data_IF_951182816390
#
_entry.id   IF_951182816390
#
_cell.length_a   1.000
_cell.length_b   1.000
_cell.length_c   1.000
_cell.angle_alpha   90.00
_cell.angle_beta   90.00
_cell.angle_gamma   90.00
#
_symmetry.space_group_name_H-M   'P 1'
#
loop_
_entity.id
_entity.type
_entity.pdbx_description
1 polymer ?
#
# COMPACT_ATOMS: atom_id res chain seq x y z
N UNK A 1 15.03 -15.09 6.76
CA UNK A 1 13.84 -15.26 7.98
C UNK A 1 14.31 -16.70 9.08
N UNK A 2 14.19 -18.00 8.55
CA UNK A 2 14.29 -18.84 8.79
C UNK A 2 16.33 -19.41 9.20
N UNK A 3 17.20 -18.26 8.68
CA UNK A 3 18.60 -18.41 8.68
C UNK A 3 18.79 -17.71 10.42
N UNK A 4 17.72 -16.91 10.62
CA UNK A 4 17.72 -15.43 11.54
C UNK A 4 17.91 -14.35 11.33
N UNK A 5 18.47 -14.46 10.14
CA UNK A 5 18.62 -13.03 8.49
C UNK A 5 17.56 -12.49 8.92
N UNK A 6 17.58 -10.85 9.09
CA UNK A 6 16.28 -9.77 8.92
C UNK A 6 16.14 -9.78 7.41
N UNK A 7 15.53 -8.80 6.95
CA UNK A 7 14.69 -9.24 5.49
C UNK A 7 14.56 -7.92 5.79
N UNK A 8 15.35 -6.69 4.64
CA UNK A 8 14.96 -5.68 3.99
C UNK A 8 14.42 -5.59 2.62
N UNK A 9 13.11 -5.07 2.18
CA UNK A 9 12.47 -5.07 0.78
C UNK A 9 12.94 -3.90 0.56
N UNK A 10 13.14 -3.32 -0.60
CA UNK A 10 13.28 -2.42 -1.29
C UNK A 10 12.49 -2.33 -2.54
N UNK A 11 11.72 -0.98 -2.95
CA UNK A 11 11.05 -0.47 -4.00
C UNK A 11 11.97 -0.54 -5.27
N UNK A 12 11.85 -1.15 -6.26
CA UNK A 12 12.63 -1.50 -7.68
C UNK A 12 12.80 0.04 -8.21
N UNK A 13 11.77 0.53 -7.83
CA UNK A 13 11.70 2.25 -8.82
C UNK A 13 12.73 3.52 -8.05
N UNK A 14 13.15 3.18 -7.04
CA UNK A 14 14.26 3.30 -6.36
C UNK A 14 15.60 3.91 -6.83
N UNK A 15 15.64 5.59 -7.02
CA UNK A 15 16.85 5.68 -7.73
C UNK A 15 18.24 5.13 -6.90
N UNK A 16 19.13 4.99 -7.50
CA UNK A 16 20.42 4.48 -7.00
C UNK A 16 21.25 5.53 -5.34
N UNK A 17 20.83 6.76 -5.31
CA UNK A 17 21.21 7.32 -4.38
C UNK A 17 20.40 7.04 -3.29
N UNK A 18 18.38 6.48 -3.30
CA UNK A 18 17.83 6.30 -2.42
C UNK A 18 18.35 4.72 -1.58
N UNK A 19 18.45 3.99 -2.82
CA UNK A 19 18.86 2.13 -2.40
C UNK A 19 19.82 2.62 -1.69
N UNK A 20 21.40 3.71 -2.17
CA UNK A 20 22.34 3.36 -1.42
C UNK A 20 22.02 4.18 0.15
N UNK A 21 21.10 4.77 0.31
CA UNK A 21 20.43 5.42 1.85
C UNK A 21 20.19 4.69 2.64
N UNK A 22 19.06 3.26 1.86
CA UNK A 22 18.40 2.65 2.55
C UNK A 22 19.32 1.48 3.06
N UNK A 23 19.91 0.93 1.85
CA UNK A 23 21.19 0.08 2.64
C UNK A 23 22.04 0.24 3.15
N UNK A 24 22.75 1.71 3.35
CA UNK A 24 23.45 1.90 4.52
C UNK A 24 22.94 2.26 5.81
N UNK A 25 21.37 2.71 5.82
CA UNK A 25 21.04 2.54 7.43
C UNK A 25 20.54 1.58 8.01
N UNK A 26 20.56 0.55 7.00
CA UNK A 26 20.07 -0.94 6.99
C UNK A 26 21.37 -1.88 7.20
N UNK A 27 22.31 -1.03 7.50
CA UNK A 27 23.39 -2.17 7.28
C UNK A 27 23.57 -3.41 6.26
N UNK A 28 23.43 -3.48 5.06
CA UNK A 28 22.82 -4.54 4.24
C UNK A 28 24.14 -5.18 4.02
N UNK A 29 24.50 -6.27 4.30
CA UNK A 29 25.36 -7.36 3.84
C UNK A 29 25.36 -8.18 2.15
N UNK A 30 24.55 -8.83 2.00
CA UNK A 30 23.89 -9.62 0.97
C UNK A 30 23.16 -8.31 0.52
N UNK A 31 23.30 -8.52 -1.28
CA UNK A 31 21.53 -8.29 -2.16
C UNK A 31 20.92 -9.13 -2.85
N UNK A 32 19.81 -9.79 -2.59
CA UNK A 32 19.25 -10.53 -3.47
C UNK A 32 18.15 -9.87 -4.20
N UNK A 33 18.55 -10.03 -5.93
CA UNK A 33 18.13 -9.87 -7.04
C UNK A 33 17.47 -10.86 -7.92
N UNK A 34 17.48 -10.22 -9.02
CA UNK A 34 17.43 -11.57 -10.52
C UNK A 34 18.42 -10.80 -11.23
N UNK A 35 18.61 -11.41 -12.18
CA UNK A 35 19.83 -11.14 -13.36
C UNK A 35 19.82 -9.98 -13.81
N UNK A 36 18.68 -9.46 -14.40
CA UNK A 36 18.94 -7.97 -14.94
C UNK A 36 19.27 -6.87 -13.92
N UNK A 37 19.43 -7.00 -12.75
CA UNK A 37 19.29 -5.90 -11.93
C UNK A 37 20.89 -5.92 -11.51
N UNK A 38 21.76 -7.50 -12.08
CA UNK A 38 22.77 -7.82 -11.07
C UNK A 38 23.50 -6.55 -10.95
N UNK A 39 23.70 -6.28 -11.85
CA UNK A 39 25.35 -4.93 -12.45
C UNK A 39 25.16 -3.73 -11.42
N UNK A 40 23.71 -3.16 -11.74
CA UNK A 40 23.34 -2.27 -10.86
C UNK A 40 23.28 -2.72 -9.09
N UNK A 41 23.49 -3.91 -8.85
CA UNK A 41 23.03 -4.17 -7.33
C UNK A 41 24.62 -4.17 -6.85
N UNK A 42 25.39 -4.88 -7.64
CA UNK A 42 26.76 -5.06 -7.51
C UNK A 42 27.73 -3.57 -7.54
N UNK A 43 27.28 -2.87 -8.24
CA UNK A 43 27.36 -1.34 -8.63
C UNK A 43 27.20 -0.22 -7.07
N UNK A 44 26.18 -0.65 -6.25
CA UNK A 44 25.51 -0.01 -5.26
C UNK A 44 26.29 -0.84 -4.00
N UNK A 45 25.82 -2.33 -3.97
CA UNK A 45 26.93 -3.00 -3.02
C UNK A 45 28.33 -2.50 -2.74
N UNK A 46 28.94 -2.22 -3.32
CA UNK A 46 30.26 -2.44 -3.42
C UNK A 46 30.75 -0.73 -2.96
N UNK A 47 29.68 0.05 -3.07
CA UNK A 47 29.65 0.98 -1.63
C UNK A 47 29.48 0.73 -0.36
N UNK A 48 29.10 -0.49 0.25
CA UNK A 48 28.79 -0.74 1.48
C UNK A 48 29.69 -1.33 2.00
N UNK A 49 29.76 -0.86 3.69
CA UNK A 49 31.20 -1.26 4.22
C UNK A 49 31.01 -2.61 4.40
N UNK A 50 29.70 -3.77 4.56
CA UNK A 50 29.57 -4.89 5.05
C UNK A 50 29.25 -5.97 4.03
N UNK A 51 29.65 -5.36 2.48
CA UNK A 51 29.14 -6.54 1.69
C UNK A 51 29.68 -7.74 1.31
N UNK A 52 29.14 -8.61 1.25
CA UNK A 52 29.39 -9.49 1.04
C UNK A 52 28.97 -10.77 -0.02
N UNK A 53 28.59 -9.95 -0.70
CA UNK A 53 27.95 -10.11 -2.44
C UNK A 53 26.38 -9.92 -3.02
N UNK A 54 25.98 -10.08 -4.58
CA UNK A 54 25.02 -10.18 -4.72
C UNK A 54 24.71 -11.62 -4.91
N UNK A 55 23.25 -12.33 -4.65
CA UNK A 55 22.64 -13.41 -4.91
C UNK A 55 21.50 -13.08 -6.14
N UNK A 56 21.24 -13.85 -7.43
CA UNK A 56 20.62 -14.02 -8.35
C UNK A 56 19.82 -15.07 -8.52
N UNK A 57 18.60 -14.58 -8.44
CA UNK A 57 17.51 -15.23 -8.10
C UNK A 57 16.40 -15.80 -9.69
N UNK A 58 16.14 -16.42 -10.18
CA UNK A 58 15.46 -16.94 -11.66
C UNK A 58 16.01 -17.30 -12.81
N UNK A 59 15.41 -17.01 -13.25
CA UNK A 59 15.91 -17.29 -14.89
C UNK A 59 17.05 -16.64 -15.65
N UNK A 60 18.55 -17.55 -15.65
CA UNK A 60 20.06 -17.17 -15.50
C UNK A 60 20.38 -16.64 -14.43
N UNK A 61 19.88 -17.14 -13.62
CA UNK A 61 20.78 -16.36 -12.38
C UNK A 61 21.65 -17.90 -11.33
N UNK A 62 22.13 -16.98 -10.26
CA UNK A 62 23.01 -18.31 -9.59
C UNK A 62 21.70 -19.93 -8.75
N UNK A 63 20.62 -19.17 -8.88
CA UNK A 63 19.60 -19.88 -8.04
C UNK A 63 18.07 -20.24 -8.92
N UNK A 64 17.66 -21.31 -9.54
CA UNK A 64 16.31 -21.02 -10.41
C UNK A 64 15.57 -21.22 -9.15
N UNK A 65 14.34 -20.84 -9.42
CA UNK A 65 12.76 -20.35 -7.96
C UNK A 65 12.46 -21.54 -8.30
N UNK A 66 12.12 -22.59 -9.24
CA UNK A 66 11.64 -23.62 -9.87
C UNK A 66 12.20 -24.81 -8.76
N UNK A 67 13.83 -24.51 -8.66
CA UNK A 67 14.30 -25.47 -7.91
C UNK A 67 14.57 -24.72 -6.40
N UNK A 68 14.67 -24.22 -6.70
CA UNK A 68 14.22 -23.21 -5.08
C UNK A 68 12.85 -23.82 -3.88
N UNK A 69 12.01 -24.03 -5.15
CA UNK A 69 10.88 -24.70 -4.92
C UNK A 69 10.13 -26.06 -4.96
N UNK A 70 11.77 -27.01 -5.18
CA UNK A 70 11.34 -28.52 -5.39
C UNK A 70 11.09 -28.77 -3.90
N UNK A 71 9.90 -29.86 -3.23
CA UNK A 71 9.40 -29.93 -2.22
C UNK A 71 10.21 -30.90 -2.03
N UNK A 72 10.93 -31.35 -2.57
CA UNK A 72 12.28 -33.08 -2.73
C UNK A 72 13.66 -32.14 -2.30
N UNK A 73 13.99 -30.91 -2.06
CA UNK A 73 14.86 -29.88 -2.25
C UNK A 73 15.54 -30.38 -0.81
N UNK A 74 16.71 -30.77 -0.10
CA UNK A 74 16.35 -31.23 1.30
C UNK A 74 17.77 -29.71 1.28
N UNK A 75 17.73 -28.89 1.92
CA UNK A 75 18.61 -27.95 2.82
C UNK A 75 19.05 -28.73 3.99
N UNK A 76 20.15 -28.47 4.21
CA UNK A 76 20.89 -28.75 5.32
C UNK A 76 20.61 -28.24 6.44
N UNK A 77 20.49 -28.50 7.95
CA UNK A 77 19.92 -28.03 8.90
C UNK A 77 20.21 -27.16 9.11
N UNK A 78 19.72 -25.59 9.21
CA UNK A 78 20.20 -24.40 9.92
C UNK A 78 20.70 -24.98 11.21
N UNK A 79 21.76 -24.96 11.42
CA UNK A 79 22.37 -24.78 13.16
C UNK A 79 21.99 -23.65 13.95
N UNK A 80 20.86 -22.53 13.54
CA UNK A 80 20.32 -21.35 13.93
C UNK A 80 18.83 -21.59 14.10
N UNK A 81 18.03 -21.32 15.31
CA UNK A 81 16.37 -21.17 15.47
C UNK A 81 16.54 -19.80 15.97
N UNK A 82 15.45 -18.94 15.17
CA UNK A 82 15.77 -17.72 15.45
C UNK A 82 14.65 -17.41 16.79
N UNK A 83 14.28 -16.38 17.92
CA UNK A 83 13.50 -15.88 18.64
C UNK A 83 12.54 -15.53 18.05
N UNK A 84 11.41 -15.73 18.38
CA UNK A 84 10.17 -15.02 18.43
C UNK A 84 10.07 -13.47 18.29
N UNK A 85 11.35 -12.68 19.17
CA UNK A 85 11.41 -11.21 19.29
C UNK A 85 12.80 -10.81 18.63
N UNK A 86 13.40 -11.66 17.80
CA UNK A 86 14.25 -11.35 16.69
C UNK A 86 13.83 -10.89 15.82
N UNK A 87 14.23 -10.08 14.89
CA UNK A 87 13.70 -8.37 14.20
C UNK A 87 14.01 -9.39 12.39
N UNK A 88 12.79 -10.14 12.07
CA UNK A 88 12.41 -10.75 11.22
C UNK A 88 12.46 -9.81 9.67
N UNK A 89 11.75 -8.49 9.94
CA UNK A 89 11.28 -8.04 8.45
C UNK A 89 12.18 -6.39 8.81
N UNK A 90 12.55 -5.26 7.96
CA UNK A 90 12.80 -4.00 7.99
C UNK A 90 12.08 -3.61 6.70
N UNK A 91 11.08 -3.26 6.64
CA UNK A 91 10.52 -2.31 5.24
C UNK A 91 10.63 -0.71 5.82
N UNK A 92 11.07 -0.28 4.84
CA UNK A 92 11.39 1.48 5.07
C UNK A 92 9.67 2.23 5.04
N UNK A 93 9.45 2.82 5.69
CA UNK A 93 7.77 3.51 5.54
C UNK A 93 8.11 4.95 5.15
N UNK A 94 7.30 5.68 4.39
CA UNK A 94 8.01 7.02 3.83
C UNK A 94 7.69 7.54 5.33
N UNK A 95 6.88 7.54 5.98
CA UNK A 95 6.42 8.44 7.08
C UNK A 95 5.78 9.48 6.20
N UNK A 96 4.86 10.38 7.30
CA UNK A 96 4.21 11.75 6.97
C UNK A 96 4.83 12.99 6.65
N UNK A 97 6.33 13.12 7.14
CA UNK A 97 7.12 14.52 6.85
C UNK A 97 8.68 14.18 6.54
N UNK A 98 9.13 12.98 6.36
CA UNK A 98 11.02 12.57 6.37
C UNK A 98 11.38 11.90 5.30
N UNK A 99 12.25 11.82 5.42
CA UNK A 99 13.09 11.01 4.88
C UNK A 99 12.76 9.41 5.18
N UNK A 100 12.48 8.00 4.15
CA UNK A 100 12.36 6.97 4.42
C UNK A 100 13.11 6.19 6.01
N UNK A 101 11.99 5.56 6.82
CA UNK A 101 12.37 4.95 7.95
C UNK A 101 12.28 3.60 8.52
N UNK A 102 13.20 2.81 8.88
CA UNK A 102 13.36 1.61 8.39
C UNK A 102 12.24 0.92 9.59
N UNK A 103 11.08 0.25 9.48
CA UNK A 103 10.29 -0.16 10.36
C UNK A 103 11.06 -1.44 11.28
N UNK A 104 11.35 -1.42 12.47
CA UNK A 104 11.94 -2.97 13.12
C UNK A 104 10.69 -3.77 13.43
N UNK A 105 10.11 -4.57 12.48
CA UNK A 105 9.34 -5.67 12.96
C UNK A 105 9.73 -7.62 12.88
N UNK A 106 9.26 -7.85 14.39
CA UNK A 106 9.74 -9.20 14.96
C UNK A 106 8.99 -10.20 14.18
N UNK A 107 9.75 -11.58 14.22
CA UNK A 107 8.55 -12.32 13.88
C UNK A 107 7.40 -13.03 14.52
N UNK A 108 7.64 -12.56 15.80
CA UNK A 108 5.98 -12.24 16.77
C UNK A 108 5.14 -11.24 16.14
N UNK A 109 5.57 -10.03 15.75
CA UNK A 109 4.82 -8.79 15.17
C UNK A 109 4.18 -9.43 13.93
N UNK A 110 4.82 -10.16 12.83
CA UNK A 110 4.51 -10.67 11.82
C UNK A 110 3.63 -12.04 11.64
N UNK A 111 3.74 -12.58 12.67
CA UNK A 111 3.07 -13.89 12.93
C UNK A 111 1.70 -13.36 13.25
N UNK A 112 1.60 -12.76 14.87
CA UNK A 112 0.44 -12.50 15.29
C UNK A 112 -0.28 -11.74 14.15
N UNK A 113 -0.02 -10.76 13.47
CA UNK A 113 -0.81 -9.91 12.20
C UNK A 113 -1.54 -10.90 11.44
N UNK A 114 -0.37 -11.84 10.70
CA UNK A 114 -0.96 -13.21 9.94
C UNK A 114 -1.75 -13.83 10.26
N UNK A 115 -2.09 -14.30 12.20
CA UNK A 115 -3.54 -14.83 12.78
C UNK A 115 -4.06 -14.06 12.71
N UNK A 116 -3.64 -12.83 12.85
CA UNK A 116 -4.87 -11.70 13.10
C UNK A 116 -5.93 -11.47 11.70
N UNK A 117 -5.28 -11.61 10.49
CA UNK A 117 -6.53 -11.29 9.42
C UNK A 117 -6.73 -12.64 9.17
N UNK A 118 -6.14 -13.63 9.26
CA UNK A 118 -6.38 -15.03 9.18
C UNK A 118 -7.99 -15.39 10.04
N UNK A 119 -8.16 -14.75 10.66
CA UNK A 119 -9.30 -15.02 11.95
C UNK A 119 -10.59 -14.87 10.73
N UNK A 120 -11.69 -15.86 11.21
CA UNK A 120 -12.43 -16.07 10.12
C UNK A 120 -13.69 -15.18 10.09
N UNK A 121 -13.76 -14.28 11.40
CA UNK A 121 -14.44 -12.99 11.17
C UNK A 121 -14.23 -12.12 9.98
N UNK A 122 -12.83 -12.73 9.59
CA UNK A 122 -12.29 -11.46 8.34
C UNK A 122 -12.40 -12.37 7.06
N UNK A 123 -11.81 -13.74 7.24
CA UNK A 123 -11.63 -14.25 5.88
C UNK A 123 -11.91 -15.29 5.74
N UNK A 124 -13.16 -15.38 4.87
CA UNK A 124 -13.76 -16.93 4.44
C UNK A 124 -12.97 -17.27 3.33
N UNK A 125 -11.88 -17.80 3.83
CA UNK A 125 -10.83 -18.39 2.55
C UNK A 125 -10.30 -19.76 3.44
N UNK A 126 -10.60 -20.94 2.68
CA UNK A 126 -10.39 -22.18 2.82
C UNK A 126 -9.25 -22.78 3.03
N UNK A 127 -8.16 -23.18 3.91
CA UNK A 127 -6.68 -24.11 3.23
C UNK A 127 -7.09 -24.75 2.28
N UNK A 128 -6.07 -24.88 1.55
CA UNK A 128 -6.21 -25.63 0.78
C UNK A 128 -6.07 -27.30 0.82
N UNK A 129 -6.68 -28.04 -0.54
CA UNK A 129 -6.64 -29.20 -0.32
C UNK A 129 -6.29 -29.77 -1.56
N UNK A 130 -6.80 -31.57 -1.52
CA UNK A 130 -6.58 -32.53 -2.48
C UNK A 130 -7.57 -31.82 -3.48
N UNK A 131 -8.78 -30.94 -3.24
CA UNK A 131 -10.42 -30.64 -3.67
C UNK A 131 -10.41 -29.41 -4.17
N UNK A 132 -9.48 -28.50 -3.68
CA UNK A 132 -9.63 -26.91 -3.44
C UNK A 132 -8.48 -26.37 -3.46
N UNK A 133 -8.11 -25.27 -3.96
CA UNK A 133 -7.41 -24.01 -4.01
C UNK A 133 -7.70 -22.86 -4.64
N UNK A 134 -7.85 -21.35 -3.24
CA UNK A 134 -8.15 -20.75 -4.10
C UNK A 134 -7.10 -19.56 -4.97
N UNK A 135 -7.42 -18.92 -5.83
CA UNK A 135 -6.08 -18.28 -6.69
C UNK A 135 -6.50 -16.62 -6.43
N UNK A 136 -5.57 -16.09 -6.16
CA UNK A 136 -5.21 -14.36 -6.31
C UNK A 136 -3.75 -14.35 -7.15
N UNK A 137 -4.18 -12.89 -7.09
CA UNK A 137 -3.32 -12.03 -8.00
C UNK A 137 -2.62 -11.27 -7.10
N UNK A 138 -1.23 -11.24 -7.22
CA UNK A 138 -0.33 -10.90 -6.66
C UNK A 138 0.48 -9.50 -7.26
N UNK A 139 -0.63 -8.29 -7.14
CA UNK A 139 -0.72 -7.15 -7.87
C UNK A 139 0.13 -5.77 -6.89
N UNK A 140 -0.38 -6.50 -5.76
CA UNK A 140 0.34 -5.41 -4.53
C UNK A 140 1.87 -5.78 -4.46
N UNK A 141 2.96 -4.77 -4.11
CA UNK A 141 3.61 -4.81 -4.21
C UNK A 141 4.64 -5.61 -3.06
N UNK A 142 5.07 -6.51 -3.04
CA UNK A 142 5.36 -7.36 -1.90
C UNK A 142 7.04 -6.54 -1.70
N UNK A 143 7.71 -5.60 -1.71
CA UNK A 143 8.64 -4.76 -1.03
C UNK A 143 7.44 -3.81 0.35
N UNK A 144 6.57 -3.63 -0.03
CA UNK A 144 5.30 -3.00 1.01
C UNK A 144 5.03 -4.05 1.79
N UNK A 145 4.91 -3.41 3.10
CA UNK A 145 4.02 -4.31 4.32
C UNK A 145 2.59 -4.82 3.85
N UNK A 146 1.94 -4.58 3.08
CA UNK A 146 0.96 -4.97 2.60
C UNK A 146 1.00 -6.03 1.71
N UNK A 147 1.46 -6.13 0.68
CA UNK A 147 2.05 -7.08 -0.24
C UNK A 147 2.57 -8.18 0.39
N UNK A 148 3.75 -7.96 1.44
CA UNK A 148 4.34 -8.99 1.85
C UNK A 148 3.95 -9.07 3.04
N UNK A 149 3.33 -8.93 4.11
CA UNK A 149 2.73 -9.91 4.91
C UNK A 149 0.72 -10.25 4.84
N UNK A 150 0.62 -9.26 4.35
CA UNK A 150 -1.14 -9.26 3.98
C UNK A 150 -1.33 -10.18 2.72
N UNK A 151 -0.74 -9.99 1.50
CA UNK A 151 -1.08 -10.82 0.63
C UNK A 151 0.01 -11.86 0.89
N UNK A 152 1.16 -12.33 0.08
CA UNK A 152 2.19 -12.98 0.07
C UNK A 152 1.61 -13.97 1.64
N UNK A 153 2.44 -13.36 2.57
CA UNK A 153 2.57 -14.61 3.83
C UNK A 153 0.91 -15.05 4.18
N UNK A 154 -0.23 -14.79 4.10
CA UNK A 154 -1.95 -14.77 3.99
C UNK A 154 -1.85 -16.01 2.70
N UNK A 155 -1.89 -15.59 1.44
CA UNK A 155 -1.64 -16.35 0.76
C UNK A 155 -1.02 -17.79 0.80
N UNK A 156 0.16 -17.67 1.08
CA UNK A 156 1.69 -18.97 0.82
C UNK A 156 0.55 -19.51 2.33
N UNK A 157 -0.16 -19.27 3.78
CA UNK A 157 -0.22 -19.77 4.98
C UNK A 157 -1.29 -20.35 4.70
N UNK A 158 -2.36 -20.10 3.62
CA UNK A 158 -3.43 -20.65 2.81
C UNK A 158 -3.32 -22.03 2.15
N UNK A 159 -2.39 -21.99 1.18
CA UNK A 159 -1.45 -22.82 0.36
C UNK A 159 -2.36 -22.39 -1.01
N UNK A 160 -3.10 -21.23 -1.25
CA UNK A 160 -3.59 -20.58 -2.22
C UNK A 160 -2.12 -20.62 -3.53
N UNK A 161 -2.75 -20.66 -4.54
CA UNK A 161 -2.11 -20.24 -6.05
C UNK A 161 -1.86 -18.74 -6.38
N UNK A 162 -0.72 -18.30 -6.16
CA UNK A 162 -0.30 -16.82 -6.12
C UNK A 162 0.41 -16.33 -7.12
N UNK A 163 -0.92 -15.45 -8.20
CA UNK A 163 -0.34 -15.50 -9.37
C UNK A 163 0.54 -13.94 -9.34
N UNK A 164 1.78 -13.87 -9.75
CA UNK A 164 2.40 -12.81 -9.63
C UNK A 164 2.66 -12.30 -10.77
N UNK A 165 2.50 -10.62 -11.03
CA UNK A 165 2.73 -10.06 -11.94
C UNK A 165 4.12 -9.05 -11.69
N UNK A 166 5.14 -8.52 -12.42
CA UNK A 166 6.40 -8.36 -12.56
C UNK A 166 6.26 -6.55 -12.25
N UNK A 167 4.93 -6.14 -13.41
CA UNK A 167 4.54 -5.06 -13.47
C UNK A 167 3.55 -5.14 -13.76
N UNK A 168 2.71 -4.22 -13.25
CA UNK A 168 1.05 -4.11 -13.91
C UNK A 168 0.82 -3.51 -15.19
N UNK A 169 0.22 -3.52 -16.02
CA UNK A 169 -0.29 -3.37 -17.37
C UNK A 169 -1.80 -3.77 -17.31
N UNK A 170 -2.39 -3.18 -17.85
CA UNK A 170 -4.18 -3.09 -17.98
C UNK A 170 -3.67 -4.27 -18.50
N UNK A 171 -3.45 -4.89 -19.65
CA UNK A 171 -2.87 -5.69 -20.41
C UNK A 171 -2.55 -6.98 -20.23
N UNK A 172 -1.64 -6.94 -19.18
CA UNK A 172 -1.34 -8.38 -18.62
C UNK A 172 -2.19 -8.67 -17.31
N UNK A 173 -2.53 -7.37 -16.91
CA UNK A 173 -3.72 -8.03 -15.39
C UNK A 173 -5.10 -8.30 -16.06
N UNK A 174 -5.51 -7.88 -17.50
CA UNK A 174 -6.64 -8.18 -18.15
C UNK A 174 -6.47 -9.70 -18.92
N UNK A 175 -5.40 -10.25 -19.46
CA UNK A 175 -4.98 -11.65 -19.81
C UNK A 175 -4.91 -12.47 -18.00
N UNK A 176 -4.61 -12.04 -16.97
CA UNK A 176 -4.00 -12.67 -16.18
C UNK A 176 -5.80 -13.18 -15.26
N UNK A 177 -6.78 -12.11 -14.89
CA UNK A 177 -7.76 -12.43 -14.83
C UNK A 177 -8.74 -13.65 -15.45
N UNK A 178 -8.21 -13.73 -16.93
CA UNK A 178 -8.98 -14.41 -17.85
C UNK A 178 -8.49 -15.51 -18.36
N UNK A 179 -7.12 -15.65 -18.03
CA UNK A 179 -6.55 -17.27 -17.77
C UNK A 179 -6.60 -17.51 -16.02
N UNK A 180 -5.96 -17.10 -15.57
CA UNK A 180 -6.45 -17.88 -14.22
C UNK A 180 -7.56 -17.84 -13.44
N UNK A 181 -8.63 -16.90 -13.70
CA UNK A 181 -9.58 -16.80 -12.96
C UNK A 181 -9.59 -16.67 -11.61
N UNK A 182 -8.82 -15.54 -10.52
CA UNK A 182 -8.56 -15.66 -9.73
C UNK A 182 -10.62 -15.76 -8.75
N UNK A 183 -10.31 -16.42 -7.49
CA UNK A 183 -11.11 -16.09 -6.46
C UNK A 183 -11.16 -15.20 -5.31
N UNK A 184 -9.72 -14.51 -5.58
CA UNK A 184 -9.14 -13.62 -4.49
C UNK A 184 -8.36 -12.42 -5.07
N UNK A 185 -8.95 -11.27 -4.77
CA UNK A 185 -8.54 -9.92 -5.36
C UNK A 185 -7.93 -9.30 -4.04
N UNK A 186 -6.68 -8.80 -4.22
CA UNK A 186 -5.95 -7.53 -3.35
C UNK A 186 -6.22 -6.60 -4.20
N UNK A 187 -6.49 -5.35 -3.65
CA UNK A 187 -6.91 -4.13 -4.39
C UNK A 187 -6.13 -2.91 -3.62
N UNK A 188 -6.02 -2.33 -4.53
CA UNK A 188 -6.35 -0.98 -3.62
C UNK A 188 -7.62 0.06 -4.88
N UNK A 189 -7.90 1.44 -3.97
CA UNK A 189 -9.33 1.74 -4.75
C UNK A 189 -9.06 2.10 -6.15
N UNK A 190 -7.38 2.69 -6.97
CA UNK A 190 -7.53 2.90 -7.87
C UNK A 190 -7.62 1.48 -9.14
N UNK A 191 -6.89 0.29 -8.58
CA UNK A 191 -6.66 -0.53 -9.06
C UNK A 191 -8.59 -1.28 -8.82
N UNK A 192 -9.10 -1.35 -7.83
CA UNK A 192 -11.03 -1.22 -7.85
C UNK A 192 -11.47 -0.23 -9.18
N UNK A 193 -11.17 1.01 -9.58
CA UNK A 193 -11.59 1.66 -10.49
C UNK A 193 -11.60 1.51 -11.50
N UNK A 194 -9.92 0.64 -11.66
CA UNK A 194 -9.53 -0.10 -13.40
C UNK A 194 -10.45 -1.35 -13.28
N UNK A 195 -10.69 -1.85 -12.91
CA UNK A 195 -11.93 -2.82 -12.97
C UNK A 195 -13.18 -2.66 -13.70
N UNK A 196 -13.80 -1.88 -12.53
CA UNK A 196 -14.84 -1.34 -12.61
C UNK A 196 -15.13 -0.46 -14.04
N UNK A 197 -14.29 0.79 -14.34
CA UNK A 197 -14.43 0.77 -15.63
C UNK A 197 -13.77 0.73 -17.08
N UNK A 198 -12.56 -0.04 -16.76
CA UNK A 198 -11.89 0.10 -17.89
C UNK A 198 -12.55 -0.80 -19.22
N UNK A 199 -12.78 -0.59 -20.89
CA UNK A 199 -13.62 -1.19 -21.62
C UNK A 199 -13.10 -2.80 -21.70
N UNK A 200 -11.35 -2.95 -21.69
CA UNK A 200 -10.95 -4.42 -22.03
C UNK A 200 -11.20 -5.30 -20.58
N UNK A 201 -11.65 -4.82 -19.63
CA UNK A 201 -12.46 -5.19 -18.21
C UNK A 201 -13.79 -6.04 -18.81
N UNK A 202 -14.20 -6.79 -18.86
CA UNK A 202 -15.62 -7.47 -18.96
C UNK A 202 -15.94 -8.60 -18.09
N UNK A 203 -16.86 -8.72 -17.48
CA UNK A 203 -18.06 -9.12 -16.59
C UNK A 203 -17.81 -10.53 -16.56
N UNK A 204 -16.70 -11.55 -17.39
CA UNK A 204 -16.51 -12.73 -17.41
C UNK A 204 -15.09 -13.08 -16.74
N UNK A 205 -14.15 -12.04 -16.93
CA UNK A 205 -13.17 -12.03 -16.21
C UNK A 205 -13.03 -11.97 -14.54
N UNK A 206 -14.33 -11.17 -14.07
CA UNK A 206 -14.16 -11.96 -12.38
C UNK A 206 -15.40 -12.25 -11.79
N UNK A 207 -15.82 -13.43 -13.12
CA UNK A 207 -17.29 -14.56 -12.60
C UNK A 207 -16.37 -15.02 -11.71
N UNK A 208 -15.37 -15.50 -11.35
CA UNK A 208 -14.84 -16.47 -10.23
C UNK A 208 -14.42 -15.69 -9.12
N UNK A 209 -14.49 -14.08 -9.18
CA UNK A 209 -13.96 -13.63 -8.22
C UNK A 209 -15.28 -13.35 -6.74
N UNK A 210 -14.87 -13.73 -5.60
CA UNK A 210 -15.61 -14.41 -4.19
C UNK A 210 -15.65 -12.94 -3.67
N UNK A 211 -14.03 -12.77 -2.92
CA UNK A 211 -13.23 -11.59 -2.42
C UNK A 211 -12.73 -10.97 -2.83
N UNK A 212 -12.73 -9.89 -1.94
CA UNK A 212 -11.50 -8.67 -2.51
C UNK A 212 -11.69 -7.64 -1.31
N UNK A 213 -10.06 -7.78 -0.42
CA UNK A 213 -9.40 -7.26 0.08
C UNK A 213 -8.82 -5.88 -0.44
N UNK A 214 -9.27 -4.89 -0.17
CA UNK A 214 -8.87 -3.57 -0.36
C UNK A 214 -8.21 -2.50 0.48
N UNK A 215 -7.16 -2.25 0.64
CA UNK A 215 -6.73 -1.67 1.59
C UNK A 215 -5.57 -0.02 0.70
N UNK A 216 -4.93 0.39 1.77
CA UNK A 216 -4.25 1.64 2.14
C UNK A 216 -4.61 2.81 1.94
N UNK A 217 -5.97 2.62 1.37
CA UNK A 217 -6.94 3.78 0.76
C UNK A 217 -8.46 3.73 0.82
N UNK A 218 -9.23 4.55 1.93
CA UNK A 218 -11.01 3.80 1.81
C UNK A 218 -11.15 3.82 0.18
N UNK A 219 -12.22 2.32 -0.02
CA UNK A 219 -12.98 2.61 -1.42
C UNK A 219 -14.56 2.93 -0.50
N UNK A 220 -15.18 3.89 -1.48
CA UNK A 220 -15.83 4.61 -1.38
C UNK A 220 -17.28 3.64 -1.48
N UNK A 221 -18.40 3.79 -1.13
CA UNK A 221 -19.96 2.83 -1.58
C UNK A 221 -20.12 3.22 -3.12
N UNK A 222 -19.82 3.84 -3.86
CA UNK A 222 -20.14 4.48 -5.00
C UNK A 222 -19.21 3.82 -5.81
N UNK A 223 -17.71 3.76 -5.42
CA UNK A 223 -17.01 2.60 -6.11
C UNK A 223 -17.02 1.42 -5.92
N UNK A 224 -17.21 0.79 -4.64
CA UNK A 224 -17.68 -0.55 -4.38
C UNK A 224 -19.09 -1.55 -5.66
N UNK A 225 -20.17 -0.39 -5.23
CA UNK A 225 -20.94 -0.56 -6.23
C UNK A 225 -20.71 -0.69 -7.76
N UNK A 226 -19.82 0.30 -8.01
CA UNK A 226 -19.94 0.25 -9.26
C UNK A 226 -18.84 -1.14 -10.14
N UNK A 227 -18.03 -1.74 -8.61
CA UNK A 227 -17.03 -2.44 -8.92
C UNK A 227 -17.95 -3.66 -9.04
N UNK A 228 -18.89 -4.37 -8.66
CA UNK A 228 -19.74 -5.43 -8.22
C UNK A 228 -20.96 -5.23 -9.76
N UNK A 229 -21.20 -4.46 -9.84
CA UNK A 229 -22.16 -3.93 -11.39
C UNK A 229 -21.47 -4.60 -12.32
N UNK A 230 -20.26 -4.14 -12.31
CA UNK A 230 -19.46 -4.68 -13.51
C UNK A 230 -19.22 -6.15 -13.38
N UNK A 231 -18.92 -6.46 -12.29
CA UNK A 231 -18.77 -7.97 -12.33
C UNK A 231 -20.15 -8.67 -12.35
N UNK A 232 -21.23 -8.15 -12.44
CA UNK A 232 -22.37 -8.74 -12.60
C UNK A 232 -22.86 -9.35 -10.99
N UNK A 233 -22.29 -8.99 -10.52
CA UNK A 233 -22.38 -10.34 -8.79
C UNK A 233 -22.39 -9.11 -7.67
N UNK A 234 -23.74 -9.06 -6.95
CA UNK A 234 -23.93 -8.72 -5.74
C UNK A 234 -22.98 -9.14 -4.48
N UNK A 235 -22.82 -10.28 -4.37
CA UNK A 235 -22.20 -11.57 -3.41
C UNK A 235 -20.51 -11.25 -3.65
N UNK A 236 -20.47 -10.22 -3.93
CA UNK A 236 -18.53 -10.72 -3.53
C UNK A 236 -18.61 -9.28 -2.81
N UNK A 237 -17.83 -9.93 -1.76
CA UNK A 237 -17.67 -9.80 -0.61
C UNK A 237 -16.49 -8.84 -0.68
N UNK A 238 -16.23 -7.57 -0.30
CA UNK A 238 -15.67 -6.22 -0.76
C UNK A 238 -15.14 -5.82 1.30
N UNK A 239 -13.72 -6.37 0.76
CA UNK A 239 -13.62 -6.02 2.52
C UNK A 239 -12.40 -4.66 2.81
N UNK A 240 -12.24 -3.90 3.43
CA UNK A 240 -11.79 -3.20 3.52
C UNK A 240 -10.35 -3.54 4.87
N UNK A 241 -9.21 -3.24 4.65
CA UNK A 241 -8.24 -3.25 5.54
C UNK A 241 -7.43 -1.65 5.90
N UNK A 242 -7.27 -1.11 7.42
CA UNK A 242 -6.66 0.13 7.97
C UNK A 242 -5.65 -0.91 8.68
N UNK A 243 -4.41 0.28 8.16
CA UNK A 243 -2.92 0.04 8.94
C UNK A 243 -1.86 0.66 8.45
N UNK A 244 -0.84 0.43 8.61
CA UNK A 244 0.33 0.69 8.51
C UNK A 244 1.68 -0.05 8.58
N UNK A 245 2.95 0.25 8.16
CA UNK A 245 4.16 -0.26 7.73
C UNK A 245 4.38 -0.96 9.72
N UNK A 246 4.21 0.24 9.97
CA UNK A 246 4.49 0.08 11.90
C UNK A 246 3.87 -0.80 12.60
N UNK A 247 2.41 -1.70 11.87
CA UNK A 247 1.84 -2.76 12.69
C UNK A 247 1.70 -3.61 12.08
N UNK A 248 2.56 -4.27 11.18
CA UNK A 248 2.59 -5.44 10.31
C UNK A 248 1.43 -6.07 9.44
N UNK A 249 0.37 -5.01 8.64
CA UNK A 249 0.11 -3.88 8.35
C UNK A 249 -1.18 -3.50 9.53
N UNK A 250 -2.18 -4.62 9.51
CA UNK A 250 -3.08 -4.16 9.85
C UNK A 250 -3.34 -4.20 11.65
N UNK A 251 -4.87 -3.01 11.52
CA UNK A 251 -5.41 -3.15 12.72
C UNK A 251 -6.78 -2.77 12.98
N UNK A 252 -7.23 -2.81 11.56
CA UNK A 252 -8.69 -2.10 11.45
C UNK A 252 -9.25 -3.37 10.28
N UNK A 253 -9.92 -4.23 10.55
CA UNK A 253 -10.57 -5.13 9.18
C UNK A 253 -12.19 -5.15 8.92
N UNK A 254 -13.04 -4.59 7.81
CA UNK A 254 -14.00 -5.08 7.90
C UNK A 254 -14.86 -6.58 8.18
N UNK A 255 -15.40 -6.77 8.87
CA UNK A 255 -15.59 -8.26 8.82
C UNK A 255 -16.77 -8.60 7.92
N UNK A 256 -16.42 -10.06 7.25
CA UNK A 256 -17.39 -10.34 6.40
C UNK A 256 -18.74 -10.10 6.10
N UNK A 257 -19.51 -10.21 7.65
CA UNK A 257 -20.75 -10.02 7.62
C UNK A 257 -21.41 -8.65 8.27
N UNK A 258 -20.48 -7.82 7.88
CA UNK A 258 -20.39 -6.36 8.03
C UNK A 258 -21.48 -5.77 7.34
N UNK A 259 -22.50 -5.21 7.96
CA UNK A 259 -24.18 -5.03 7.77
C UNK A 259 -23.93 -3.43 6.84
N UNK A 260 -24.77 -3.15 5.81
CA UNK A 260 -24.57 -2.06 4.94
C UNK A 260 -24.31 -0.41 5.37
N UNK A 261 -25.17 -0.83 6.64
CA UNK A 261 -25.17 0.72 7.54
C UNK A 261 -23.80 1.30 8.15
N UNK A 262 -22.37 0.46 8.18
CA UNK A 262 -21.78 0.66 8.29
C UNK A 262 -20.29 0.66 7.08
N UNK A 263 -20.85 0.27 5.87
CA UNK A 263 -20.02 0.59 4.61
C UNK A 263 -19.01 2.33 4.41
N UNK A 264 -18.25 2.31 4.76
CA UNK A 264 -17.31 3.78 4.43
C UNK A 264 -16.73 3.35 6.07
N UNK A 265 -17.15 2.27 6.74
CA UNK A 265 -15.92 1.77 8.16
C UNK A 265 -14.50 1.14 7.27
N UNK A 266 -14.06 2.03 8.50
CA UNK A 266 -12.28 1.00 8.35
C UNK A 266 -12.27 -0.07 8.61
N UNK A 267 -13.71 -0.68 9.35
CA UNK A 267 -13.63 -1.87 9.81
C UNK A 267 -13.91 -2.07 11.57
N UNK A 268 -13.78 -2.59 12.21
CA UNK A 268 -13.64 -3.41 13.44
C UNK A 268 -11.65 -3.66 13.71
N UNK A 269 -11.18 -3.73 15.10
CA UNK A 269 -10.00 -4.04 15.89
C UNK A 269 -9.99 -5.69 15.35
N UNK A 270 -8.56 -6.06 14.85
CA UNK A 270 -8.41 -7.36 14.93
C UNK A 270 -8.23 -7.77 16.28
N UNK A 271 -8.66 -9.19 16.50
CA UNK A 271 -7.89 -9.88 17.73
C UNK A 271 -6.58 -9.53 18.52
N UNK A 272 -6.78 -9.42 19.94
CA UNK A 272 -5.68 -8.72 20.38
C UNK A 272 -4.99 -7.37 20.57
N UNK A 273 -5.99 -6.76 19.88
CA UNK A 273 -5.61 -4.90 19.65
C UNK A 273 -6.67 -4.43 20.42
N UNK A 274 -5.86 -3.50 20.78
CA UNK A 274 -6.93 -2.12 21.78
C UNK A 274 -6.68 -1.23 20.54
N UNK A 275 -7.35 -0.03 21.07
CA UNK A 275 -7.55 1.17 20.31
C UNK A 275 -8.34 2.07 21.38
N UNK A 276 -7.77 3.07 20.97
CA UNK A 276 -8.69 4.88 21.39
C UNK A 276 -8.24 5.90 20.61
N UNK A 277 -9.08 6.41 20.81
CA UNK A 277 -9.34 8.04 20.32
C UNK A 277 -8.96 9.28 21.05
N UNK A 278 -8.09 9.90 20.95
CA UNK A 278 -7.16 10.71 21.94
C UNK A 278 -7.49 12.05 21.22
N UNK A 279 -8.21 12.72 22.05
CA UNK A 279 -8.25 14.59 21.56
C UNK A 279 -6.56 15.30 21.40
N UNK A 280 -6.84 15.57 20.35
CA UNK A 280 -5.88 16.60 20.10
C UNK A 280 -5.52 17.50 20.48
N UNK A 281 -6.46 18.30 21.46
CA UNK A 281 -6.28 19.69 22.30
C UNK A 281 -5.79 19.10 23.41
N UNK A 282 -6.68 18.17 24.19
CA UNK A 282 -6.46 17.88 25.55
C UNK A 282 -5.35 16.71 26.15
N UNK A 283 -5.60 15.88 25.42
CA UNK A 283 -4.42 14.30 25.46
C UNK A 283 -5.42 13.54 26.15
N UNK A 284 -7.04 13.22 26.21
CA UNK A 284 -7.89 12.60 27.03
C UNK A 284 -8.52 12.04 25.74
N UNK A 285 -8.68 10.63 26.29
CA UNK A 285 -9.30 9.61 25.61
C UNK A 285 -11.31 10.21 25.29
N UNK A 286 -11.70 9.89 24.18
CA UNK A 286 -12.79 10.27 23.77
C UNK A 286 -13.80 9.39 23.70
N UNK A 287 -15.26 9.43 24.45
CA UNK A 287 -16.09 8.13 23.78
C UNK A 287 -16.64 8.16 22.63
N UNK A 288 -17.37 7.00 22.15
CA UNK A 288 -17.98 7.03 20.61
C UNK A 288 -18.42 8.49 19.96
N UNK A 289 -18.67 8.39 18.64
CA UNK A 289 -18.89 9.37 18.12
C UNK A 289 -17.91 10.47 18.19
N UNK A 290 -16.77 10.43 19.00
CA UNK A 290 -15.93 11.97 18.98
C UNK A 290 -14.62 11.31 18.01
N UNK A 291 -14.21 12.93 17.16
CA UNK A 291 -13.12 13.09 16.93
C UNK A 291 -12.04 13.36 17.44
N UNK A 292 -11.04 12.52 16.79
CA UNK A 292 -9.56 12.24 17.92
C UNK A 292 -8.34 11.49 16.84
N UNK A 293 -7.25 11.74 17.71
CA UNK A 293 -6.15 11.02 16.92
C UNK A 293 -6.47 9.34 17.34
N UNK A 294 -6.39 8.72 16.42
CA UNK A 294 -6.36 7.14 16.72
C UNK A 294 -5.04 6.34 16.97
N UNK A 295 -5.34 6.07 18.04
CA UNK A 295 -3.76 5.29 18.75
C UNK A 295 -4.22 3.54 19.11
N UNK A 296 -3.09 2.78 18.74
CA UNK A 296 -3.46 1.31 18.55
C UNK A 296 -2.34 0.58 19.29
N UNK A 297 -2.78 -0.31 20.51
CA UNK A 297 -1.76 -1.07 21.10
C UNK A 297 -1.94 -2.63 20.85
N UNK A 298 -1.33 -3.49 20.29
CA UNK A 298 -1.25 -5.11 20.14
C UNK A 298 -0.10 -5.67 19.79
N UNK A 299 -0.23 -6.64 19.51
CA UNK A 299 1.32 -7.74 19.40
C UNK A 299 1.98 -7.46 17.85
N UNK A 300 1.07 -6.92 16.92
CA UNK A 300 1.46 -6.72 15.40
C UNK A 300 2.18 -5.61 15.63
N UNK A 301 2.53 -4.62 16.08
CA UNK A 301 2.99 -3.37 16.60
C UNK A 301 4.56 -3.23 16.83
N UNK A 302 5.24 -2.48 15.51
CA UNK A 302 6.64 -2.43 15.69
C UNK A 302 7.25 -2.20 16.92
N UNK A 303 8.78 -2.79 17.17
CA UNK A 303 9.39 -2.70 18.19
C UNK A 303 10.20 -1.20 18.26
N UNK A 304 10.16 -0.59 16.86
CA UNK A 304 10.87 0.66 16.87
C UNK A 304 11.55 1.29 15.44
N UNK A 305 11.44 2.38 15.26
CA UNK A 305 12.34 2.60 13.98
C UNK A 305 13.75 2.60 14.34
N UNK A 306 14.59 1.96 13.34
CA UNK A 306 15.94 1.59 13.48
C UNK A 306 16.73 2.76 13.51
N UNK A 307 17.55 2.89 14.35
CA UNK A 307 18.51 3.72 14.77
C UNK A 307 17.85 5.31 15.16
N UNK A 308 16.31 5.59 15.48
CA UNK A 308 15.72 6.68 15.59
C UNK A 308 14.99 6.40 16.55
N UNK A 309 15.89 6.51 18.09
CA UNK A 309 14.90 6.63 18.85
C UNK A 309 13.90 7.67 19.82
N UNK A 310 14.34 8.96 18.57
CA UNK A 310 13.19 10.07 18.98
C UNK A 310 12.17 9.98 17.71
N UNK A 311 12.13 9.53 16.69
CA UNK A 311 11.09 9.01 16.10
C UNK A 311 10.41 7.54 16.46
N UNK A 312 10.76 7.16 17.20
CA UNK A 312 10.16 5.86 17.98
C UNK A 312 9.47 6.06 18.87
N UNK A 313 10.05 7.32 19.86
CA UNK A 313 9.38 7.91 21.18
C UNK A 313 8.18 9.04 20.70
N UNK A 314 8.13 9.59 19.57
CA UNK A 314 7.29 10.32 18.78
C UNK A 314 5.88 9.71 18.27
N UNK A 315 6.21 8.06 17.83
CA UNK A 315 5.41 7.32 17.24
C UNK A 315 4.79 6.05 18.18
N UNK A 316 5.53 5.50 19.33
CA UNK A 316 5.52 4.74 20.76
C UNK A 316 5.25 5.59 22.29
N UNK A 317 4.26 5.56 22.49
CA UNK A 317 4.52 6.02 24.14
C UNK A 317 5.32 4.93 25.02
N UNK A 318 5.17 5.72 25.95
CA UNK A 318 5.69 4.55 27.26
C UNK A 318 4.95 3.57 27.82
N UNK A 319 3.54 3.56 27.15
CA UNK A 319 2.16 2.06 27.53
C UNK A 319 2.62 1.52 26.38
N UNK A 320 3.88 1.92 25.33
CA UNK A 320 3.30 1.15 24.03
C UNK A 320 2.17 1.75 22.87
N UNK A 321 1.27 2.69 23.43
CA UNK A 321 0.60 3.00 22.17
C UNK A 321 1.01 3.51 21.06
N UNK A 322 1.00 2.82 19.72
CA UNK A 322 1.41 3.29 18.59
C UNK A 322 0.40 4.42 17.77
N UNK A 323 1.17 5.80 18.00
CA UNK A 323 0.10 6.79 17.67
C UNK A 323 0.45 7.03 16.10
N UNK A 324 -1.08 6.89 15.20
CA UNK A 324 -1.28 6.79 13.86
C UNK A 324 -0.57 7.88 13.03
N UNK A 325 -0.89 8.91 13.55
CA UNK A 325 -1.36 10.63 12.67
C UNK A 325 -2.83 10.08 12.11
N UNK A 326 -3.76 9.52 12.63
CA UNK A 326 -4.59 9.43 11.67
C UNK A 326 -5.90 9.79 12.00
N UNK A 327 -6.62 10.87 12.13
CA UNK A 327 -7.94 11.66 12.75
C UNK A 327 -8.93 9.95 12.74
N UNK A 328 -9.50 9.78 13.39
CA UNK A 328 -10.77 8.66 13.61
C UNK A 328 -11.60 8.78 14.78
N UNK A 329 -12.97 8.26 14.73
CA UNK A 329 -13.95 8.41 15.38
C UNK A 329 -14.25 6.48 15.44
N UNK A 330 -14.77 6.05 16.59
CA UNK A 330 -15.50 4.78 16.27
C UNK A 330 -16.94 4.99 16.67
N UNK A 331 -18.15 4.52 16.59
CA UNK A 331 -19.44 4.05 16.75
C UNK A 331 -19.25 3.41 18.29
N UNK A 332 -20.93 3.44 18.22
CA UNK A 332 -21.30 2.56 19.91
C UNK A 332 -21.46 0.78 19.87
N UNK A 333 -21.35 0.80 18.44
CA UNK A 333 -21.37 -0.82 18.19
C UNK A 333 -19.37 -1.44 17.63
N UNK A 334 -18.48 0.29 18.13
CA UNK A 334 -16.82 -0.62 17.95
C UNK A 334 -16.56 -0.28 16.43
N UNK A 335 -17.77 0.21 15.24
CA UNK A 335 -17.04 0.17 14.02
C UNK A 335 -16.31 1.71 13.89
N UNK A 336 -14.64 1.96 13.06
CA UNK A 336 -14.02 2.60 13.49
C UNK A 336 -14.25 3.31 12.19
N UNK A 337 -13.75 4.94 11.93
CA UNK A 337 -14.15 5.66 10.42
C UNK A 337 -13.07 6.44 10.13
N UNK A 338 -11.90 6.36 9.50
CA UNK A 338 -10.56 6.93 9.51
C UNK A 338 -11.50 8.25 8.33
N UNK A 339 -11.29 9.63 8.73
CA UNK A 339 -11.94 11.13 8.64
C UNK A 339 -10.65 11.90 7.71
N UNK A 340 -9.06 11.97 8.24
CA UNK A 340 -8.16 12.60 7.80
C UNK A 340 -6.69 12.20 8.65
N UNK A 341 -5.45 12.74 7.59
CA UNK A 341 -4.46 12.81 8.93
C UNK A 341 -3.93 13.87 9.63
N UNK A 342 -3.72 13.87 11.17
CA UNK A 342 -3.24 14.94 11.99
C UNK A 342 -2.49 16.23 11.01
N UNK A 343 -2.08 16.23 10.23
CA UNK A 343 -0.71 16.65 9.53
C UNK A 343 -1.59 17.67 8.51
N UNK A 344 -2.41 17.16 7.80
CA UNK A 344 -3.49 17.58 6.73
C UNK A 344 -4.59 18.41 7.28
N UNK A 345 -4.80 18.57 8.15
CA UNK A 345 -5.43 19.63 9.54
C UNK A 345 -4.84 21.09 9.22
N UNK A 346 -5.34 21.79 8.50
CA UNK A 346 -5.18 23.32 8.13
C UNK A 346 -5.58 23.81 9.37
N UNK A 347 -4.75 24.63 10.37
CA UNK A 347 -4.97 25.00 10.82
C UNK A 347 -5.34 26.38 10.24
N UNK A 348 -6.49 26.73 9.90
CA UNK A 348 -7.12 28.36 9.87
C UNK A 348 -7.08 28.73 10.80
N UNK A 349 -6.13 29.98 10.97
CA UNK A 349 -5.90 31.17 12.42
C UNK A 349 -7.65 31.27 13.01
N UNK A 350 -7.85 30.82 14.48
CA UNK A 350 -8.49 32.07 15.42
C UNK A 350 -9.83 31.40 15.38
N UNK A 351 -10.66 29.95 14.82
CA UNK A 351 -11.85 29.50 15.06
C UNK A 351 -12.22 28.06 14.93
N UNK A 352 -12.31 27.31 16.04
CA UNK A 352 -12.69 25.85 15.96
C UNK A 352 -14.21 26.75 15.66
N UNK A 353 -14.59 26.08 14.69
CA UNK A 353 -16.34 26.04 14.40
C UNK A 353 -16.41 24.76 13.56
N UNK A 354 -17.38 23.59 13.85
CA UNK A 354 -17.64 22.75 12.89
C UNK A 354 -18.83 23.98 11.95
N UNK A 355 -18.30 23.47 10.69
CA UNK A 355 -19.30 23.92 9.85
C UNK A 355 -20.87 23.48 9.83
N UNK A 356 -21.67 24.72 9.73
CA UNK A 356 -23.00 23.78 9.93
C UNK A 356 -23.27 22.91 8.62
N UNK A 357 -24.31 21.98 8.87
CA UNK A 357 -24.56 20.96 8.38
C UNK A 357 -25.64 21.50 6.63
N UNK A 358 -24.71 22.29 5.99
CA UNK A 358 -25.41 22.76 4.80
C UNK A 358 -24.31 22.96 3.93
N UNK A 359 -23.18 22.28 3.76
CA UNK A 359 -21.84 22.85 3.11
C UNK A 359 -20.96 21.04 2.56
N UNK A 360 -22.31 19.97 2.89
CA UNK A 360 -21.59 18.77 2.75
C UNK A 360 -21.24 18.11 1.05
N UNK A 361 -22.38 18.80 0.49
CA UNK A 361 -22.22 18.20 -0.95
C UNK A 361 -21.26 18.96 -2.22
N UNK A 362 -20.18 19.59 -1.17
CA UNK A 362 -19.55 20.95 -2.55
C UNK A 362 -17.90 20.62 -2.16
N UNK A 363 -17.82 19.77 -0.96
CA UNK A 363 -16.40 19.30 -0.43
C UNK A 363 -15.75 18.20 -1.04
N UNK A 364 -16.88 17.23 -1.61
CA UNK A 364 -16.60 15.71 -2.16
C UNK A 364 -15.79 15.78 -3.36
N UNK A 365 -14.54 16.27 -3.76
CA UNK A 365 -14.10 15.99 -5.03
C UNK A 365 -12.42 16.38 -4.22
N UNK A 366 -12.11 16.14 -2.88
CA UNK A 366 -10.39 16.68 -2.56
C UNK A 366 -10.16 14.65 -2.89
N UNK A 367 -9.60 14.14 -4.18
CA UNK A 367 -9.06 13.59 -4.41
C UNK A 367 -7.83 13.44 -3.31
N UNK A 368 -8.13 12.24 -2.44
CA UNK A 368 -6.98 12.21 -1.06
C UNK A 368 -5.28 11.20 -1.92
N UNK A 369 -4.58 12.52 -2.37
CA UNK A 369 -3.33 11.78 -2.79
C UNK A 369 -2.87 11.02 -1.85
N UNK A 370 -3.12 9.84 -1.22
CA UNK A 370 -2.23 9.18 -0.03
C UNK A 370 -0.98 9.05 -1.20
N UNK A 371 0.31 9.72 -1.14
CA UNK A 371 1.26 9.05 -1.54
C UNK A 371 1.85 7.25 -1.00
N UNK A 372 1.21 6.98 -1.67
CA UNK A 372 1.62 5.37 -1.55
C UNK A 372 2.59 5.67 -2.63
N UNK A 373 3.99 5.26 -2.49
CA UNK A 373 5.07 5.55 -3.15
C UNK A 373 4.37 4.02 -4.17
N UNK A 374 3.58 4.55 -5.04
CA UNK A 374 2.56 3.98 -6.21
C UNK A 374 3.32 4.26 -7.23
N UNK A 375 3.95 3.85 -7.93
CA UNK A 375 3.84 3.62 -9.35
C UNK A 375 2.87 3.48 -9.78
N UNK A 376 2.08 3.76 -10.18
CA UNK A 376 0.87 4.23 -11.15
C UNK A 376 0.43 4.80 -11.82
N UNK A 377 1.74 4.50 -13.18
CA UNK A 377 1.81 5.61 -14.16
C UNK A 377 2.10 7.08 -13.63
N UNK A 378 3.12 7.62 -13.83
CA UNK A 378 3.97 8.64 -13.88
C UNK A 378 4.59 8.40 -15.23
N UNK A 379 4.34 9.31 -16.07
CA UNK A 379 5.37 9.31 -17.47
C UNK A 379 6.24 10.42 -16.29
N UNK A 380 7.67 9.34 -16.69
CA UNK A 380 8.72 10.89 -16.26
C UNK A 380 8.63 12.61 -16.36
N UNK A 381 8.84 13.07 -15.19
CA UNK A 381 8.83 14.69 -15.08
C UNK A 381 9.72 14.59 -13.23
N UNK A 382 10.88 15.16 -14.23
CA UNK A 382 11.63 15.78 -13.28
C UNK A 382 11.33 17.05 -12.33
N UNK A 383 11.07 17.04 -10.71
CA UNK A 383 10.29 18.05 -10.10
C UNK A 383 11.73 18.93 -9.59
N UNK A 384 11.25 20.29 -9.94
CA UNK A 384 12.33 21.11 -9.49
C UNK A 384 11.51 21.44 -8.41
N UNK A 385 12.21 21.60 -7.19
CA UNK A 385 11.73 22.52 -5.76
C UNK A 385 11.63 24.11 -5.99
N UNK A 386 10.50 24.17 -5.56
CA UNK A 386 10.66 25.79 -5.49
C UNK A 386 9.04 26.27 -4.51
N UNK A 387 8.82 26.74 -3.20
CA UNK A 387 7.53 27.56 -2.98
C UNK A 387 6.27 27.09 -2.67
N UNK A 388 5.91 26.93 -1.73
CA UNK A 388 4.24 26.71 -1.23
C UNK A 388 3.61 27.55 -1.54
N UNK A 389 3.02 27.10 -2.96
CA UNK A 389 1.57 27.45 -3.02
C UNK A 389 0.99 26.56 -3.73
N UNK A 390 -0.47 25.90 -3.52
CA UNK A 390 -0.99 24.99 -3.86
C UNK A 390 -1.46 25.09 -5.67
N UNK A 391 -0.68 24.41 -6.18
CA UNK A 391 -1.30 23.97 -7.72
C UNK A 391 -2.41 23.14 -8.22
N UNK A 392 -3.34 23.13 -8.19
CA UNK A 392 -4.34 21.93 -8.23
C UNK A 392 -3.65 21.27 -10.08
N UNK A 393 -3.72 19.91 -9.93
CA UNK A 393 -3.32 19.69 -11.19
C UNK A 393 -5.15 18.97 -11.72
N UNK A 394 -5.43 19.26 -12.86
CA UNK A 394 -6.90 18.69 -13.34
C UNK A 394 -6.37 17.36 -14.65
N UNK A 395 -6.46 16.33 -14.09
CA UNK A 395 -6.06 15.03 -15.38
C UNK A 395 -7.45 15.51 -16.13
N UNK A 396 -7.24 16.25 -17.39
CA UNK A 396 -8.07 15.49 -18.36
C UNK A 396 -8.11 14.43 -19.08
N UNK A 397 -8.84 13.73 -19.36
CA UNK A 397 -8.89 12.52 -20.19
C UNK A 397 -9.41 12.73 -21.74
N UNK A 398 -8.10 12.86 -22.02
CA UNK A 398 -8.48 12.78 -23.77
C UNK A 398 -8.48 11.39 -24.35
N UNK A 399 -9.65 11.58 -25.07
CA UNK A 399 -9.82 10.20 -26.03
C UNK A 399 -8.86 10.15 -27.01
N UNK A 400 -8.65 9.45 -27.64
CA UNK A 400 -8.04 8.93 -28.76
C UNK A 400 -8.67 8.04 -29.92
N UNK A 401 -9.59 8.62 -30.52
CA UNK A 401 -10.02 7.26 -31.59
C UNK A 401 -8.36 7.52 -32.59
N UNK A 402 -8.39 5.92 -32.74
CA UNK A 402 -7.58 5.33 -33.80
C UNK A 402 -7.52 5.97 -35.47
N UNK A 403 -6.43 5.97 -35.68
CA UNK A 403 -6.07 6.17 -37.02
C UNK A 403 -5.16 5.12 -37.15
N UNK A 404 -5.18 4.36 -38.33
CA UNK A 404 -3.81 3.30 -38.86
C UNK A 404 -3.24 4.26 -40.09
N UNK A 405 -2.29 3.93 -39.86
CA UNK A 405 -1.61 4.20 -41.52
C UNK A 405 0.22 3.25 -41.16
N UNK A 406 0.44 2.69 -41.50
CA UNK A 406 1.79 2.19 -41.73
C UNK A 406 2.85 3.49 -42.35
N UNK A 407 3.93 3.44 -42.19
CA UNK A 407 5.25 3.29 -43.42
C UNK A 407 6.80 4.38 -42.67
N UNK A 408 7.56 3.48 -43.11
CA UNK A 408 9.27 3.52 -42.45
C UNK A 408 9.69 4.43 -43.01
N UNK A 409 10.63 4.92 -42.07
CA UNK A 409 12.45 5.39 -42.51
C UNK A 409 12.48 6.71 -42.81
N UNK A 410 13.35 7.62 -41.85
CA UNK A 410 14.47 8.80 -42.19
C UNK A 410 13.88 10.18 -42.07
N UNK A 411 14.86 11.04 -41.18
CA UNK A 411 15.14 12.06 -41.39
C UNK A 411 13.62 13.03 -40.41
N UNK A 412 14.65 13.70 -39.23
CA UNK A 412 13.68 14.81 -38.57
C UNK A 412 14.34 15.67 -39.51
N UNK A 413 12.82 17.04 -38.96
CA UNK A 413 13.06 18.01 -38.98
C UNK A 413 11.91 18.71 -38.15
N UNK A 414 11.98 18.55 -37.07
CA UNK A 414 10.54 19.91 -36.43
C UNK A 414 11.15 19.94 -34.72
N UNK A 415 12.17 20.51 -35.00
CA UNK A 415 12.98 21.58 -33.67
C UNK A 415 12.17 22.49 -34.48
N UNK A 416 11.04 23.89 -34.57
CA UNK A 416 11.22 25.10 -34.69
C UNK A 416 9.48 25.47 -34.81
N UNK A 417 8.38 25.02 -34.31
CA UNK A 417 7.09 25.24 -34.32
C UNK A 417 6.92 25.41 -32.36
N UNK A 418 7.67 25.91 -31.28
CA UNK A 418 6.74 25.54 -30.31
C UNK A 418 7.60 26.94 -29.20
N UNK A 419 7.23 28.06 -29.74
CA UNK A 419 7.60 29.64 -29.57
C UNK A 419 6.55 30.45 -29.20
N UNK A 420 5.75 30.24 -29.23
CA UNK A 420 4.33 31.15 -29.46
C UNK A 420 2.95 30.55 -28.62
N UNK A 421 3.25 30.06 -27.55
CA UNK A 421 1.91 30.40 -26.90
C UNK A 421 1.96 29.97 -25.19
N UNK A 422 3.17 31.42 -25.06
CA UNK A 422 3.35 31.46 -23.39
C UNK A 422 3.76 33.17 -22.98
N UNK A 423 2.19 33.56 -23.15
CA UNK A 423 1.45 34.84 -23.01
C UNK A 423 0.33 35.48 -22.49
N UNK A 424 -0.29 35.06 -21.92
CA UNK A 424 -1.26 35.58 -21.34
C UNK A 424 -1.57 35.42 -20.10
N UNK A 425 -2.64 36.00 -18.94
CA UNK A 425 -3.23 36.28 -18.19
C UNK A 425 -1.90 36.11 -16.74
N UNK A 426 -1.30 36.66 -16.41
CA UNK A 426 -1.14 37.45 -15.00
C UNK A 426 -1.54 39.32 -15.46
N UNK A 427 -2.53 39.52 -14.96
CA UNK A 427 -3.09 40.58 -13.98
C UNK A 427 -4.72 40.43 -13.84
N UNK A 428 -5.04 40.55 -13.33
CA UNK A 428 -5.14 41.59 -12.20
C UNK A 428 -6.28 41.25 -10.98
N UNK A 429 -5.67 42.44 -9.42
CA UNK A 429 -5.61 42.35 -8.53
C UNK A 429 -6.05 43.83 -8.13
N UNK A 430 -7.21 44.22 -7.74
CA UNK A 430 -7.73 45.52 -6.79
C UNK A 430 -8.22 46.95 -7.65
N UNK A 431 -9.42 47.10 -7.16
CA UNK A 431 -9.78 48.15 -7.10
C UNK A 431 -11.38 48.29 -6.54
N UNK A 432 -11.37 48.96 -5.66
CA UNK A 432 -12.71 49.11 -4.29
C UNK A 432 -13.86 50.05 -5.59
N UNK A 433 -15.01 49.86 -4.99
CA UNK A 433 -15.47 51.11 -4.80
C UNK A 433 -16.86 51.06 -5.33
N UNK A 434 -17.95 51.15 -4.12
CA UNK A 434 -19.37 51.34 -4.13
C UNK A 434 -20.11 50.10 -4.63
#
# INVERSE_FOLDING_TARGET
>A
MEAGITVTSVNPLYTEGELKRQFVNAEAECLITIPKLKDVADKIGSHLPGYKGTITVGEGGQWDLLDLSDPNRTFEPLSTSPNAHDMALLPYSSGTTGLPKGVQLTHSNCVANIQQIMHPKFLDLQPASDSHQDIAVGVIPFFHIYGCTALLCVTMKFGMHTITLPNFTPESYVKCLEKYKPTALFLVPTLMMFLAKHPSVKREHLSSVKAVMCGAAPATKALIDLFKEKAGKSDITVQQGYGMTESSPCTLITPYDMPESKIGSAGILVPNTEAKVVCMTTGKDLPPNNQGELYVRGPQVMSGYLKNDEATKEALDSDKWLHTGDVAYYDDEGYFFITNRTKELIKVKGNQGSAKKSNIDKIQSKTLHIILDAPWYAPNRTIHNDLNIPTVYKVAQTQFRCFHTNLESHSNPLINALSSYTKAEETVASGHVR
#
